data_IF_675096017427
#
_entry.id   IF_675096017427
#
_cell.length_a   1.000
_cell.length_b   1.000
_cell.length_c   1.000
_cell.angle_alpha   90.00
_cell.angle_beta   90.00
_cell.angle_gamma   90.00
#
_symmetry.space_group_name_H-M   'P 1'
#
loop_
_entity.id
_entity.type
_entity.pdbx_description
1 polymer ?
#
# COMPACT_ATOMS: atom_id res chain seq x y z
N UNK A 1 -19.08 17.04 -23.85
CA UNK A 1 -18.57 17.64 -23.24
C UNK A 1 -16.53 16.90 -23.43
N UNK A 2 -15.45 17.22 -23.70
CA UNK A 2 -14.35 17.31 -23.49
C UNK A 2 -13.98 16.76 -22.02
N UNK A 3 -13.45 15.29 -22.17
CA UNK A 3 -13.07 14.98 -20.85
C UNK A 3 -11.37 15.59 -20.95
N UNK A 4 -11.47 16.35 -19.22
CA UNK A 4 -10.41 16.80 -18.90
C UNK A 4 -9.58 16.18 -19.04
N UNK A 5 -7.72 16.66 -19.70
CA UNK A 5 -7.04 16.35 -19.83
C UNK A 5 -6.37 15.46 -18.33
N UNK A 6 -5.91 14.12 -18.28
CA UNK A 6 -5.38 13.69 -16.69
C UNK A 6 -4.16 14.70 -16.19
N UNK A 7 -4.56 15.26 -15.03
CA UNK A 7 -2.78 15.68 -14.18
C UNK A 7 -1.96 14.53 -14.32
N UNK A 8 -0.81 15.12 -14.35
CA UNK A 8 0.29 14.97 -14.24
C UNK A 8 0.85 14.92 -13.12
N UNK A 9 0.87 14.09 -12.20
CA UNK A 9 1.73 13.59 -10.99
C UNK A 9 2.87 14.47 -10.65
N UNK A 10 3.70 15.57 -10.01
CA UNK A 10 5.19 15.66 -9.95
C UNK A 10 5.82 14.78 -8.81
N UNK A 11 5.13 13.72 -7.82
CA UNK A 11 5.74 13.28 -6.90
C UNK A 11 4.83 11.84 -7.40
N UNK A 12 5.98 11.05 -6.30
CA UNK A 12 4.91 9.59 -6.55
C UNK A 12 4.00 9.75 -5.32
N UNK A 13 3.15 9.82 -5.98
CA UNK A 13 1.75 9.86 -5.16
C UNK A 13 1.11 8.44 -4.88
N UNK A 14 0.95 7.62 -3.39
CA UNK A 14 -0.14 6.66 -3.03
C UNK A 14 -1.21 7.14 -2.51
N UNK A 15 -1.97 6.18 -3.05
CA UNK A 15 -3.89 6.64 -2.08
C UNK A 15 -4.02 5.14 -2.14
N UNK A 16 -4.64 4.79 -0.81
CA UNK A 16 -5.33 4.28 -0.23
C UNK A 16 -6.72 4.54 -0.73
N UNK A 17 -7.85 3.26 -0.81
CA UNK A 17 -9.02 3.23 -1.98
C UNK A 17 -9.76 2.51 -1.22
N UNK A 18 -10.69 2.35 -0.51
CA UNK A 18 -11.69 1.58 -0.02
C UNK A 18 -13.30 1.86 0.10
N UNK A 19 -14.26 0.85 0.39
CA UNK A 19 -15.67 1.31 1.07
C UNK A 19 -15.75 1.16 2.29
N UNK A 20 -16.68 2.19 3.25
CA UNK A 20 -16.94 1.93 4.41
C UNK A 20 -17.32 1.10 4.94
N UNK A 21 -17.48 0.68 6.42
CA UNK A 21 -17.33 -0.27 6.74
C UNK A 21 -19.45 -0.58 6.91
N UNK A 22 -19.60 -1.95 6.41
CA UNK A 22 -20.73 -2.74 5.72
C UNK A 22 -21.30 -2.07 4.58
N UNK A 23 -20.29 -1.52 3.70
CA UNK A 23 -20.47 -1.58 2.84
C UNK A 23 -20.26 -2.14 1.73
N UNK A 24 -21.12 -2.83 1.12
CA UNK A 24 -20.57 -3.48 -0.33
C UNK A 24 -20.42 -2.60 -1.42
N UNK A 25 -20.82 -1.32 -1.66
CA UNK A 25 -20.95 -0.86 -3.11
C UNK A 25 -19.96 -0.45 -3.43
N UNK A 26 -18.95 -1.39 -3.81
CA UNK A 26 -17.52 -1.18 -4.47
C UNK A 26 -17.35 -0.63 -5.90
N UNK A 27 -18.97 -0.65 -6.54
CA UNK A 27 -18.56 -0.06 -7.90
C UNK A 27 -17.97 1.35 -8.20
N UNK A 28 -18.40 2.25 -7.35
CA UNK A 28 -17.91 3.60 -7.63
C UNK A 28 -16.55 3.64 -7.35
N UNK A 29 -16.38 3.08 -6.04
CA UNK A 29 -14.52 3.09 -5.98
C UNK A 29 -13.79 2.56 -7.00
N UNK A 30 -14.44 0.85 -7.47
CA UNK A 30 -13.80 0.67 -8.67
C UNK A 30 -13.52 1.22 -9.87
N UNK A 31 -14.55 2.16 -10.21
CA UNK A 31 -14.46 2.69 -11.31
C UNK A 31 -13.55 4.21 -10.71
N UNK A 32 -13.43 4.80 -9.87
CA UNK A 32 -12.97 5.82 -8.81
C UNK A 32 -11.49 5.36 -9.35
N UNK A 33 -10.55 4.21 -8.61
CA UNK A 33 -10.01 3.73 -8.34
C UNK A 33 -8.78 3.12 -9.56
N UNK A 34 -9.50 2.73 -10.82
CA UNK A 34 -8.98 2.66 -12.42
C UNK A 34 -8.32 4.05 -12.88
N UNK A 35 -9.30 5.45 -12.44
CA UNK A 35 -9.01 6.10 -12.85
C UNK A 35 -7.52 7.28 -12.50
N UNK A 36 -7.30 7.10 -11.01
CA UNK A 36 -6.70 7.25 -10.15
C UNK A 36 -5.24 6.64 -10.56
N UNK A 37 -5.39 5.47 -10.83
CA UNK A 37 -4.00 4.21 -11.81
C UNK A 37 -3.71 5.00 -12.96
N UNK A 38 -4.73 5.34 -13.39
CA UNK A 38 -4.36 5.67 -14.97
C UNK A 38 -3.61 7.06 -14.81
N UNK A 39 -3.64 7.93 -13.95
CA UNK A 39 -3.60 9.31 -13.31
C UNK A 39 -2.11 8.98 -13.36
N UNK A 40 -1.58 7.54 -13.13
CA UNK A 40 0.25 7.95 -12.66
C UNK A 40 0.10 7.35 -11.17
N UNK A 41 -0.82 7.56 -10.52
CA UNK A 41 -1.19 7.06 -8.56
C UNK A 41 -0.82 5.45 -8.52
N UNK A 42 0.21 5.44 -7.30
CA UNK A 42 0.54 4.09 -6.93
C UNK A 42 -1.09 3.97 -5.89
N UNK A 43 -2.23 2.63 -6.39
CA UNK A 43 -3.36 2.54 -5.74
C UNK A 43 -3.32 1.08 -4.63
N UNK A 44 -3.11 1.60 -3.41
CA UNK A 44 -3.41 0.54 -2.35
C UNK A 44 -4.66 0.35 -2.10
N UNK A 45 -5.65 -1.01 -2.69
CA UNK A 45 -6.72 -1.07 -2.79
C UNK A 45 -7.19 -1.99 -1.97
N UNK A 46 -7.98 -1.82 -0.54
CA UNK A 46 -8.83 -2.61 -0.02
C UNK A 46 -10.00 -3.27 -0.20
N UNK A 47 -10.52 -3.11 -1.32
CA UNK A 47 -12.05 -3.53 -1.45
C UNK A 47 -12.83 -2.61 -0.57
N UNK A 48 -13.72 -3.81 0.03
CA UNK A 48 -15.11 -3.27 0.68
C UNK A 48 -15.40 -3.92 2.14
N UNK A 49 -16.43 -2.89 2.80
CA UNK A 49 -16.86 -3.12 4.52
C UNK A 49 -15.41 -3.15 4.90
N UNK A 50 -15.01 -2.03 4.85
CA UNK A 50 -13.47 -2.09 5.83
C UNK A 50 -14.14 -0.63 7.45
N UNK A 51 -13.43 -1.28 8.33
CA UNK A 51 -13.67 -0.31 9.27
C UNK A 51 -12.36 0.83 9.58
N UNK A 52 -12.84 1.75 10.42
CA UNK A 52 -11.95 3.12 10.16
C UNK A 52 -10.27 2.86 10.57
N UNK A 53 -10.14 1.67 11.28
CA UNK A 53 -8.92 1.29 12.14
C UNK A 53 -8.20 0.86 10.77
N UNK A 54 -8.48 -0.35 10.43
CA UNK A 54 -7.83 -1.47 9.44
C UNK A 54 -7.31 -0.21 8.34
N UNK A 55 -8.36 0.81 7.93
CA UNK A 55 -7.97 2.10 6.43
C UNK A 55 -6.82 2.69 7.29
N UNK A 56 -6.26 3.51 8.11
CA UNK A 56 -5.96 4.73 9.18
C UNK A 56 -4.93 3.39 9.08
N UNK A 57 -4.66 2.52 9.85
CA UNK A 57 -3.22 1.64 9.79
C UNK A 57 -2.92 1.25 8.48
N UNK A 58 -3.24 0.67 7.40
CA UNK A 58 -3.03 0.69 6.02
C UNK A 58 -2.57 2.17 5.39
N UNK A 59 -3.15 3.25 6.27
CA UNK A 59 -2.89 4.37 5.15
C UNK A 59 -1.28 5.13 6.09
N UNK A 60 -0.80 4.65 7.20
CA UNK A 60 0.24 4.69 8.39
C UNK A 60 1.35 3.92 7.42
N UNK A 61 1.05 2.35 8.11
CA UNK A 61 1.98 1.72 7.10
C UNK A 61 2.72 1.89 5.42
N UNK A 62 1.89 2.42 4.79
CA UNK A 62 1.74 2.48 2.82
C UNK A 62 2.08 4.00 2.99
N UNK A 63 2.49 4.51 3.91
CA UNK A 63 2.84 6.22 4.30
C UNK A 63 2.20 6.60 2.96
N UNK A 64 0.80 6.67 2.80
CA UNK A 64 -0.23 6.97 1.88
C UNK A 64 -0.05 8.46 2.43
N UNK A 65 -0.66 9.23 0.72
CA UNK A 65 -0.77 10.79 0.82
C UNK A 65 -1.89 10.91 1.02
N UNK A 66 -2.58 10.06 0.37
CA UNK A 66 -4.68 10.18 0.77
C UNK A 66 -5.36 8.94 0.62
N UNK A 67 -6.51 9.19 1.11
CA UNK A 67 -7.43 8.27 1.88
C UNK A 67 -8.66 8.57 0.75
N UNK A 68 -9.06 7.89 0.14
CA UNK A 68 -10.34 7.75 -0.95
C UNK A 68 -11.40 6.62 -0.33
N UNK A 69 -12.42 7.11 0.35
CA UNK A 69 -13.66 6.27 0.03
C UNK A 69 -14.61 6.72 -0.33
N UNK A 70 -15.46 5.64 -0.72
CA UNK A 70 -17.03 5.72 -0.67
C UNK A 70 -17.62 5.13 0.75
N UNK A 71 -19.03 5.96 0.36
CA UNK A 71 -20.12 5.40 1.99
C UNK A 71 -21.26 5.46 1.08
N UNK A 72 -21.98 4.74 0.67
CA UNK A 72 -23.37 4.60 0.65
C UNK A 72 -24.28 4.06 1.11
N UNK A 73 -23.72 3.28 2.56
CA UNK A 73 -24.87 2.52 3.65
C UNK A 73 -25.32 4.17 4.84
N UNK A 74 -24.79 5.47 5.04
CA UNK A 74 -24.84 6.14 5.77
C UNK A 74 -24.06 5.89 6.96
N UNK A 75 -23.95 6.56 7.91
CA UNK A 75 -22.97 6.57 8.91
C UNK A 75 -22.01 7.06 8.74
N UNK A 76 -21.75 7.78 7.31
CA UNK A 76 -20.80 8.68 7.11
C UNK A 76 -19.78 9.79 7.77
N UNK A 77 -21.13 10.43 8.15
CA UNK A 77 -21.17 11.72 9.28
C UNK A 77 -19.94 11.19 10.48
N UNK A 78 -19.75 9.85 11.47
CA UNK A 78 -18.77 9.46 12.41
C UNK A 78 -18.21 8.85 11.91
N UNK A 79 -18.05 8.23 10.76
CA UNK A 79 -17.26 7.30 10.22
C UNK A 79 -16.18 8.10 9.44
N UNK A 80 -16.04 9.41 8.96
CA UNK A 80 -15.10 10.15 8.34
C UNK A 80 -14.14 11.11 9.18
N UNK A 81 -15.59 11.38 10.64
CA UNK A 81 -14.70 12.07 12.07
C UNK A 81 -13.81 11.29 12.26
N UNK A 82 -14.45 9.79 12.56
CA UNK A 82 -13.31 9.59 13.40
C UNK A 82 -12.14 8.54 12.89
N UNK A 83 -12.53 8.36 11.35
CA UNK A 83 -10.98 8.20 10.64
C UNK A 83 -9.85 9.71 10.82
N UNK A 84 -10.77 10.97 10.55
CA UNK A 84 -9.97 12.31 10.92
C UNK A 84 -9.15 12.10 12.00
N UNK A 85 -9.71 12.09 13.48
CA UNK A 85 -9.74 11.87 15.03
C UNK A 85 -8.45 11.01 14.75
N UNK A 86 -8.90 10.12 14.46
CA UNK A 86 -7.31 8.91 14.85
C UNK A 86 -6.18 9.03 14.25
N UNK A 87 -6.18 9.38 12.64
CA UNK A 87 -5.05 10.13 12.32
C UNK A 87 -4.64 11.36 13.24
N UNK A 88 -5.46 11.75 13.29
CA UNK A 88 -4.66 12.90 14.60
C UNK A 88 -3.85 12.46 15.40
N UNK A 89 -4.86 11.38 16.51
CA UNK A 89 -4.22 10.54 17.03
C UNK A 89 -2.67 9.84 16.70
N UNK A 90 -2.90 9.21 15.80
CA UNK A 90 -1.50 8.26 15.43
C UNK A 90 -0.79 9.28 14.73
N UNK A 91 -0.46 10.65 14.92
CA UNK A 91 0.74 11.81 14.30
C UNK A 91 0.58 11.78 13.02
N UNK A 92 -0.86 11.06 12.30
CA UNK A 92 -0.82 10.92 10.74
C UNK A 92 -1.74 11.76 9.74
N UNK A 93 -1.80 13.36 10.65
CA UNK A 93 -3.01 14.16 10.34
C UNK A 93 -2.29 14.38 9.01
N UNK A 94 -1.44 14.41 8.61
CA UNK A 94 -1.23 14.87 7.27
C UNK A 94 -1.68 14.35 6.00
N UNK A 95 -2.10 12.86 6.30
CA UNK A 95 -3.22 12.19 5.35
C UNK A 95 -4.24 12.86 4.99
N UNK A 96 -4.62 12.95 3.54
CA UNK A 96 -5.51 13.82 2.96
C UNK A 96 -6.80 12.85 3.39
N UNK A 97 -8.50 12.89 3.35
CA UNK A 97 -9.23 12.08 3.02
C UNK A 97 -9.90 12.78 2.15
N UNK A 98 -10.58 11.97 1.05
CA UNK A 98 -11.07 11.74 0.37
C UNK A 98 -12.70 10.96 0.21
N UNK A 99 -13.97 11.66 -0.06
CA UNK A 99 -15.37 10.36 0.06
C UNK A 99 -15.96 11.38 -1.04
N UNK A 100 -17.12 10.34 -1.11
CA UNK A 100 -18.08 10.32 -2.00
C UNK A 100 -18.79 9.35 -1.95
N UNK A 101 -20.35 9.41 -1.43
CA UNK A 101 -21.33 8.96 -1.21
C UNK A 101 -22.79 8.81 -2.36
N UNK A 102 -22.27 9.31 -3.34
CA UNK A 102 -24.02 10.08 -4.44
C UNK A 102 -24.69 11.23 -3.25
N UNK A 103 -25.94 10.66 -3.73
CA UNK A 103 -27.16 11.20 -2.88
C UNK A 103 -27.09 10.99 -1.38
N UNK A 104 -26.33 10.27 -0.77
CA UNK A 104 -26.33 9.90 0.68
C UNK A 104 -25.47 10.78 1.69
N UNK A 105 -24.95 11.43 0.80
CA UNK A 105 -24.14 12.69 2.00
C UNK A 105 -24.83 13.66 1.35
N UNK A 106 -25.39 14.61 2.05
CA UNK A 106 -26.03 15.94 2.04
C UNK A 106 -24.85 17.49 1.76
N UNK A 107 -25.51 17.77 1.09
CA UNK A 107 -24.79 19.56 0.85
C UNK A 107 -24.36 19.80 2.16
N UNK A 108 -25.33 19.88 3.47
CA UNK A 108 -24.82 20.88 4.55
C UNK A 108 -23.63 19.73 5.48
N UNK A 109 -23.97 18.09 5.72
CA UNK A 109 -23.25 17.03 5.76
C UNK A 109 -21.48 16.88 4.78
N UNK A 110 -21.65 17.47 4.08
CA UNK A 110 -20.01 17.43 2.83
C UNK A 110 -19.58 19.12 3.67
N UNK A 111 -20.42 19.68 3.59
CA UNK A 111 -20.03 21.33 4.43
C UNK A 111 -19.08 21.20 5.81
N UNK A 112 -19.81 19.94 6.87
CA UNK A 112 -19.61 19.92 7.94
C UNK A 112 -18.05 18.95 8.45
N UNK A 113 -18.30 18.20 7.15
CA UNK A 113 -17.25 16.87 7.71
C UNK A 113 -16.06 17.67 6.75
N UNK A 114 -16.07 18.65 5.69
CA UNK A 114 -15.31 19.59 5.13
C UNK A 114 -14.32 20.75 5.95
N UNK A 115 -15.31 21.14 6.90
CA UNK A 115 -15.24 22.09 7.85
C UNK A 115 -14.56 21.31 9.05
N UNK A 116 -14.58 19.98 9.11
CA UNK A 116 -13.91 19.10 10.46
C UNK A 116 -12.64 18.81 9.80
N UNK A 117 -12.33 18.92 8.96
CA UNK A 117 -11.21 18.85 8.57
C UNK A 117 -10.71 17.61 7.13
N UNK A 118 -12.12 17.20 6.73
CA UNK A 118 -12.16 15.92 5.61
C UNK A 118 -11.31 17.03 3.81
N UNK A 119 -10.87 17.00 3.26
CA UNK A 119 -9.78 17.01 2.39
C UNK A 119 -11.24 17.55 1.04
N UNK A 120 -11.76 16.82 1.27
CA UNK A 120 -12.80 16.66 -0.15
C UNK A 120 -14.37 15.72 0.07
N UNK A 121 -15.12 16.33 0.15
CA UNK A 121 -16.07 15.43 -0.63
C UNK A 121 -16.79 15.73 -1.72
N UNK A 122 -17.08 14.53 -2.54
CA UNK A 122 -17.68 14.93 -3.86
C UNK A 122 -18.98 14.74 -3.89
N UNK A 123 -20.03 15.28 -4.14
CA UNK A 123 -21.04 15.69 -4.92
C UNK A 123 -21.74 14.94 -5.86
N UNK A 124 -22.73 14.57 -6.21
CA UNK A 124 -23.30 14.30 -7.82
C UNK A 124 -23.27 15.21 -8.58
N UNK A 125 -23.41 16.79 -7.87
CA UNK A 125 -22.97 17.71 -9.03
C UNK A 125 -21.95 18.29 -9.34
N UNK A 126 -20.96 17.88 -8.34
CA UNK A 126 -19.57 17.86 -9.02
C UNK A 126 -19.01 16.81 -9.70
N UNK A 127 -19.46 15.98 -9.63
CA UNK A 127 -19.47 14.84 -11.05
C UNK A 127 -19.56 15.17 -12.41
N UNK A 128 -20.87 16.16 -12.33
CA UNK A 128 -21.68 16.38 -13.39
C UNK A 128 -20.82 17.85 -13.66
N UNK A 129 -20.29 18.89 -13.24
CA UNK A 129 -19.67 19.79 -13.74
C UNK A 129 -18.15 19.85 -13.77
N UNK A 130 -17.39 18.67 -13.02
CA UNK A 130 -15.88 18.44 -13.10
C UNK A 130 -15.32 17.08 -14.20
N UNK A 131 -16.90 16.29 -14.17
CA UNK A 131 -16.34 14.78 -14.61
C UNK A 131 -15.37 13.91 -13.63
N UNK A 132 -15.83 12.77 -14.10
CA UNK A 132 -15.11 11.70 -13.33
C UNK A 132 -13.35 12.04 -13.53
N UNK A 133 -12.32 12.36 -14.50
CA UNK A 133 -11.40 12.57 -14.37
C UNK A 133 -11.39 13.91 -13.94
N UNK A 134 -12.11 14.87 -13.84
CA UNK A 134 -11.81 16.10 -13.38
C UNK A 134 -11.78 16.23 -11.75
N UNK A 135 -12.51 15.30 -10.83
CA UNK A 135 -12.52 14.68 -9.77
C UNK A 135 -11.45 14.11 -9.32
N UNK A 136 -10.91 13.14 -10.47
CA UNK A 136 -9.70 11.77 -9.78
C UNK A 136 -8.57 13.25 -10.18
N UNK A 137 -8.36 14.98 -11.20
CA UNK A 137 -7.66 15.46 -11.34
C UNK A 137 -7.02 16.41 -9.91
N UNK A 138 -8.55 16.83 -8.97
CA UNK A 138 -8.90 17.68 -8.03
C UNK A 138 -7.99 17.11 -7.12
N UNK A 139 -8.36 15.40 -6.59
CA UNK A 139 -7.71 14.80 -5.70
C UNK A 139 -6.23 14.72 -5.89
N UNK A 140 -6.01 14.06 -7.21
CA UNK A 140 -4.83 13.85 -7.11
C UNK A 140 -3.39 15.33 -7.18
N UNK A 141 -4.05 16.30 -7.40
CA UNK A 141 -3.44 17.73 -7.44
C UNK A 141 -3.26 18.09 -5.71
N UNK A 142 -4.37 18.03 -5.04
CA UNK A 142 -4.46 18.73 -4.21
C UNK A 142 -3.46 17.77 -2.73
N UNK A 143 -3.24 16.50 -3.46
CA UNK A 143 -2.11 15.18 -2.86
C UNK A 143 -0.88 15.30 -2.91
N UNK A 144 -0.37 16.43 -4.39
CA UNK A 144 0.89 16.36 -5.18
C UNK A 144 2.38 16.68 -4.26
N UNK A 145 1.94 16.24 -2.85
CA UNK A 145 3.62 16.33 -1.98
C UNK A 145 4.41 15.33 -1.73
N UNK A 146 5.67 15.54 -1.64
CA UNK A 146 6.86 14.79 -1.40
C UNK A 146 6.47 14.15 0.04
N UNK A 147 6.86 13.09 -0.23
CA UNK A 147 6.92 11.86 1.03
C UNK A 147 8.59 11.20 0.95
N UNK A 148 8.72 11.49 2.42
CA UNK A 148 9.93 10.56 2.49
C UNK A 148 11.58 12.03 2.31
N UNK A 149 11.00 13.02 2.47
CA UNK A 149 11.84 13.96 2.31
C UNK A 149 12.73 14.27 4.06
N UNK A 150 13.01 13.12 4.64
CA UNK A 150 13.33 12.97 6.25
C UNK A 150 14.75 14.09 6.23
N UNK A 151 15.22 15.02 6.63
CA UNK A 151 16.49 15.54 6.86
C UNK A 151 17.23 15.27 8.16
N UNK A 152 16.67 14.05 8.70
CA UNK A 152 17.01 13.25 9.73
C UNK A 152 17.02 12.06 10.41
N UNK A 153 17.89 11.37 10.14
CA UNK A 153 17.38 9.61 10.67
C UNK A 153 17.88 9.27 12.14
N UNK A 154 16.83 8.58 12.86
CA UNK A 154 17.37 7.89 14.07
C UNK A 154 16.86 6.76 14.38
N UNK A 155 17.93 6.19 14.46
CA UNK A 155 18.21 4.62 14.51
C UNK A 155 17.01 4.14 15.47
N UNK A 156 17.01 5.00 16.75
CA UNK A 156 16.12 4.71 17.60
C UNK A 156 14.41 4.91 17.45
N UNK A 157 13.84 5.64 16.09
CA UNK A 157 12.48 5.51 16.37
C UNK A 157 12.51 4.10 15.33
N UNK A 158 13.33 3.54 14.51
CA UNK A 158 13.29 2.71 13.45
C UNK A 158 12.87 0.69 14.52
N UNK A 159 11.79 0.91 14.89
CA UNK A 159 11.35 0.10 15.59
C UNK A 159 9.77 -0.32 15.45
N UNK A 160 9.80 -1.75 15.38
CA UNK A 160 8.31 -2.23 15.49
C UNK A 160 6.95 -1.38 16.10
N UNK A 161 6.98 -0.39 17.03
CA UNK A 161 6.44 -0.29 17.85
C UNK A 161 6.05 1.76 17.37
N UNK A 162 7.15 1.91 16.03
CA UNK A 162 6.81 2.90 15.24
C UNK A 162 6.50 2.97 13.64
N UNK A 163 5.43 2.11 13.18
CA UNK A 163 5.31 1.70 12.09
C UNK A 163 5.33 2.75 10.78
N UNK A 164 4.66 4.00 11.52
CA UNK A 164 4.95 4.98 10.58
C UNK A 164 6.15 6.09 10.51
N UNK A 165 7.27 5.84 11.31
CA UNK A 165 8.68 6.21 11.05
C UNK A 165 9.19 5.01 10.24
N UNK A 166 9.08 3.99 10.30
CA UNK A 166 9.48 2.64 9.45
C UNK A 166 9.13 2.91 7.80
N UNK A 167 7.70 3.27 7.65
CA UNK A 167 7.36 3.63 6.87
C UNK A 167 7.63 4.60 5.81
N UNK A 168 8.10 5.91 6.25
CA UNK A 168 8.63 7.00 6.34
C UNK A 168 10.02 6.82 5.63
N UNK A 169 11.13 5.92 6.14
CA UNK A 169 12.57 5.76 6.40
C UNK A 169 12.19 4.78 4.39
N UNK A 170 11.25 4.07 4.44
CA UNK A 170 11.00 3.14 3.07
C UNK A 170 10.79 4.02 2.18
N UNK A 171 9.58 5.51 2.40
CA UNK A 171 9.19 6.18 1.34
C UNK A 171 10.58 6.88 0.87
N UNK A 172 11.54 7.26 2.01
CA UNK A 172 12.81 8.01 1.99
C UNK A 172 13.85 7.19 0.71
N UNK A 173 14.40 6.04 0.96
CA UNK A 173 15.11 4.96 0.22
C UNK A 173 14.13 4.59 -1.14
N UNK A 174 12.70 5.10 -1.62
CA UNK A 174 12.19 4.95 -2.91
C UNK A 174 12.73 6.33 -3.25
N UNK A 175 12.29 7.30 -2.64
CA UNK A 175 12.11 8.60 -3.61
C UNK A 175 13.32 9.37 -3.34
N UNK A 176 14.26 9.47 -2.40
CA UNK A 176 15.22 10.36 -1.91
C UNK A 176 16.64 8.89 -1.64
N UNK A 177 16.88 8.54 -2.14
CA UNK A 177 18.23 7.47 -2.27
C UNK A 177 19.33 7.89 -1.69
N UNK A 178 19.60 8.97 -2.08
CA UNK A 178 21.11 10.06 -1.71
C UNK A 178 20.90 10.17 -0.18
N UNK A 179 19.89 10.96 0.13
CA UNK A 179 19.75 11.30 1.44
C UNK A 179 20.04 10.47 2.42
N UNK A 180 18.99 8.96 2.68
CA UNK A 180 18.82 8.11 2.83
C UNK A 180 20.44 7.37 3.43
N UNK A 181 21.17 7.37 2.26
CA UNK A 181 22.09 6.76 2.22
C UNK A 181 23.06 6.14 2.89
N UNK A 182 23.39 7.51 3.32
CA UNK A 182 24.62 7.59 4.86
C UNK A 182 24.11 6.24 5.60
N UNK A 183 22.43 6.98 6.39
CA UNK A 183 21.83 5.86 7.50
C UNK A 183 21.68 4.14 6.81
N UNK A 184 21.07 3.92 5.91
CA UNK A 184 21.45 2.87 5.58
C UNK A 184 22.77 2.24 5.66
N UNK A 185 23.96 2.66 5.34
CA UNK A 185 25.01 2.32 5.37
C UNK A 185 25.52 2.02 6.90
N UNK A 186 25.25 3.20 7.54
CA UNK A 186 25.62 2.84 9.22
C UNK A 186 24.50 1.29 9.62
N UNK A 187 23.23 1.07 9.54
CA UNK A 187 22.24 0.42 9.73
C UNK A 187 23.05 -0.91 9.46
N UNK A 188 23.92 -1.34 8.59
CA UNK A 188 24.01 -2.64 7.65
C UNK A 188 25.17 -2.58 8.72
N UNK A 189 26.29 -1.55 9.31
CA UNK A 189 27.58 -1.75 10.12
C UNK A 189 27.12 -2.34 11.33
N UNK A 190 25.87 -1.70 12.04
CA UNK A 190 26.01 -2.03 13.44
C UNK A 190 24.44 -2.60 13.96
N UNK A 191 23.35 -2.71 12.66
CA UNK A 191 22.24 -3.52 13.41
C UNK A 191 22.83 -5.15 12.79
N UNK A 192 22.15 -6.42 13.51
CA UNK A 192 22.81 -7.45 13.61
C UNK A 192 21.52 -7.86 12.59
N UNK A 193 20.86 -6.92 11.49
CA UNK A 193 20.12 -7.61 10.69
C UNK A 193 20.06 -8.86 9.88
N UNK A 194 21.44 -9.47 9.94
CA UNK A 194 21.45 -10.56 9.08
C UNK A 194 20.79 -12.37 10.08
N UNK A 195 20.11 -11.43 11.32
CA UNK A 195 19.40 -12.79 11.96
C UNK A 195 17.92 -13.10 12.13
N UNK A 196 17.52 -11.81 11.16
CA UNK A 196 16.10 -11.70 10.44
C UNK A 196 16.10 -12.69 9.73
N UNK A 197 15.36 -13.94 9.55
CA UNK A 197 15.08 -14.93 8.00
C UNK A 197 14.14 -13.80 7.58
N UNK A 198 14.60 -13.92 5.92
CA UNK A 198 13.59 -13.93 4.85
C UNK A 198 12.96 -14.63 4.41
N UNK A 199 11.58 -14.81 4.65
CA UNK A 199 11.23 -15.86 3.60
C UNK A 199 10.20 -15.30 2.31
N UNK A 200 11.31 -15.34 0.83
CA UNK A 200 10.92 -14.86 -0.06
C UNK A 200 9.95 -15.96 -0.62
N UNK A 201 8.54 -15.39 -1.31
CA UNK A 201 7.56 -16.24 -1.94
C UNK A 201 7.08 -15.41 -3.44
N UNK A 202 7.48 -16.58 -4.54
CA UNK A 202 7.16 -16.27 -5.64
C UNK A 202 6.46 -16.97 -6.40
N UNK A 203 6.30 -17.11 -7.85
CA UNK A 203 5.17 -18.02 -8.56
C UNK A 203 4.17 -17.36 -9.28
N UNK A 204 3.55 -18.14 -10.42
CA UNK A 204 2.30 -17.57 -11.04
C UNK A 204 1.38 -16.08 -10.83
N UNK A 205 1.51 -15.83 -11.85
CA UNK A 205 0.29 -14.01 -11.69
C UNK A 205 -0.68 -15.63 -11.19
N UNK A 206 -1.57 -15.01 -10.15
CA UNK A 206 -3.17 -15.95 -10.17
C UNK A 206 -2.54 -17.66 -9.17
N UNK A 207 -1.73 -17.79 -8.64
CA UNK A 207 -1.41 -18.68 -8.45
C UNK A 207 -1.81 -19.07 -6.63
N UNK A 208 -2.05 -17.48 -6.30
CA UNK A 208 -2.62 -17.76 -4.54
C UNK A 208 -1.41 -17.06 -4.05
N UNK A 209 -0.41 -16.77 -4.62
CA UNK A 209 0.62 -16.39 -3.69
C UNK A 209 0.45 -15.63 -2.30
N UNK A 210 -0.64 -14.85 -2.53
CA UNK A 210 -0.85 -13.50 -1.50
C UNK A 210 -2.08 -14.01 -0.58
N UNK A 211 -2.83 -15.55 -0.53
CA UNK A 211 -3.82 -15.94 0.13
C UNK A 211 -2.81 -16.60 0.94
N UNK A 212 -2.14 -17.34 0.17
CA UNK A 212 -1.07 -18.35 1.29
C UNK A 212 0.06 -17.74 1.78
N UNK A 213 0.24 -16.25 1.80
CA UNK A 213 1.04 -15.47 2.60
C UNK A 213 -0.06 -15.04 4.24
N UNK A 214 -0.98 -14.64 3.41
CA UNK A 214 -2.46 -14.46 4.55
C UNK A 214 -2.50 -15.76 5.70
N UNK A 215 -2.52 -17.11 4.66
CA UNK A 215 -2.69 -18.20 5.60
C UNK A 215 -2.13 -18.58 6.57
N UNK A 216 -0.39 -18.17 6.04
CA UNK A 216 0.93 -18.49 6.62
C UNK A 216 1.13 -17.68 7.72
N UNK A 217 0.40 -16.21 7.50
CA UNK A 217 0.65 -15.42 8.93
C UNK A 217 -0.61 -15.88 9.39
N UNK A 218 -1.49 -16.40 9.74
CA UNK A 218 -2.76 -16.73 10.51
C UNK A 218 -2.12 -18.01 11.44
N UNK A 219 -1.14 -18.81 10.47
CA UNK A 219 -0.53 -20.06 11.28
C UNK A 219 0.61 -19.18 12.33
N UNK A 220 1.77 -18.57 11.61
CA UNK A 220 2.51 -17.88 12.63
C UNK A 220 2.17 -16.91 13.35
N UNK A 221 0.88 -16.10 13.73
CA UNK A 221 0.82 -15.67 14.83
C UNK A 221 -0.12 -16.56 15.85
N UNK A 222 -0.46 -17.53 15.24
CA UNK A 222 -1.25 -18.18 16.60
C UNK A 222 0.01 -19.40 17.25
N UNK A 223 1.02 -19.94 16.53
CA UNK A 223 2.03 -20.64 16.90
C UNK A 223 3.06 -19.81 17.59
N UNK A 224 3.11 -18.65 17.46
CA UNK A 224 4.13 -17.64 18.35
C UNK A 224 3.51 -16.51 18.38
N UNK A 225 3.00 -16.93 19.78
CA UNK A 225 1.97 -15.25 20.61
C UNK A 225 2.74 -14.08 20.44
N UNK A 226 4.20 -13.92 20.54
CA UNK A 226 4.93 -13.07 21.19
C UNK A 226 5.67 -12.31 20.10
N UNK A 227 6.08 -13.21 18.81
CA UNK A 227 6.79 -13.01 17.77
C UNK A 227 5.74 -11.98 16.64
N UNK A 228 6.49 -11.18 16.10
CA UNK A 228 6.18 -9.73 14.93
C UNK A 228 6.82 -10.30 13.67
N UNK A 229 6.25 -10.12 12.36
CA UNK A 229 6.18 -10.47 11.19
C UNK A 229 6.07 -8.81 10.40
N UNK A 230 6.99 -8.91 9.45
CA UNK A 230 7.02 -7.73 8.49
C UNK A 230 6.40 -8.58 7.39
N UNK A 231 5.68 -7.94 6.37
CA UNK A 231 5.55 -7.91 5.11
C UNK A 231 5.59 -7.35 3.89
N UNK A 232 6.67 -7.47 2.71
CA UNK A 232 7.01 -6.60 1.73
C UNK A 232 5.89 -7.22 0.42
N UNK A 233 5.29 -6.62 -0.51
CA UNK A 233 4.66 -7.76 -1.12
C UNK A 233 5.19 -6.34 -2.19
N UNK A 234 5.53 -6.90 -3.88
CA UNK A 234 5.91 -6.29 -4.87
C UNK A 234 4.90 -6.70 -5.81
N UNK A 235 4.53 -5.32 -6.39
CA UNK A 235 3.05 -5.57 -7.67
C UNK A 235 3.96 -4.51 -8.64
N UNK A 236 3.37 -4.67 -10.44
CA UNK A 236 3.83 -4.40 -11.12
C UNK A 236 3.23 -3.38 -11.50
N UNK A 237 4.25 -1.97 -11.72
CA UNK A 237 3.41 -0.69 -12.41
C UNK A 237 3.42 -0.77 -14.13
N UNK A 238 2.40 -0.10 -14.18
CA UNK A 238 1.69 0.05 -15.52
C UNK A 238 2.72 1.02 -16.45
N UNK A 239 3.10 0.30 -17.61
CA UNK A 239 4.43 1.23 -18.54
C UNK A 239 3.62 2.35 -19.06
N UNK A 240 2.90 2.66 -19.11
CA UNK A 240 2.15 3.94 -20.17
C UNK A 240 1.75 4.94 -19.11
N UNK A 241 1.12 4.85 -17.96
CA UNK A 241 0.91 5.87 -16.96
C UNK A 241 1.56 6.05 -15.65
N UNK A 242 2.60 5.22 -15.04
CA UNK A 242 3.96 5.04 -14.36
C UNK A 242 3.15 4.70 -12.86
N UNK A 243 1.62 4.14 -12.76
CA UNK A 243 0.59 4.13 -11.81
C UNK A 243 0.52 2.73 -11.48
N UNK A 244 0.44 1.92 -10.39
CA UNK A 244 0.16 0.88 -10.03
C UNK A 244 -1.15 0.90 -9.24
N UNK A 245 -1.45 -0.82 -9.38
CA UNK A 245 -2.30 -1.15 -8.40
C UNK A 245 -1.79 -2.45 -7.68
N UNK A 246 -1.38 -1.87 -6.38
CA UNK A 246 -1.34 -3.16 -5.09
C UNK A 246 -2.29 -3.44 -4.52
N UNK A 247 -2.42 -4.49 -5.43
CA UNK A 247 -3.16 -5.70 -4.90
C UNK A 247 -3.38 -6.36 -4.11
N UNK A 248 -2.13 -6.44 -3.23
CA UNK A 248 -1.67 -7.92 -2.62
C UNK A 248 -2.50 -7.60 -1.41
N UNK A 249 -2.56 -6.33 -0.50
CA UNK A 249 -3.50 -6.30 0.48
C UNK A 249 -5.10 -6.73 0.35
N UNK A 250 -5.39 -6.71 -0.20
CA UNK A 250 -6.80 -6.53 -0.38
C UNK A 250 -7.29 -8.43 0.20
N UNK A 251 -6.06 -9.23 -0.31
CA UNK A 251 -6.04 -10.71 -0.04
C UNK A 251 -5.83 -11.00 1.71
N UNK A 252 -5.45 -9.76 2.52
CA UNK A 252 -4.72 -10.34 3.58
C UNK A 252 -5.90 -9.93 4.82
N UNK A 253 -6.15 -11.36 5.52
CA UNK A 253 -6.99 -10.34 6.29
C UNK A 253 -6.84 -11.13 7.68
N UNK A 254 -5.68 -11.67 7.80
CA UNK A 254 -5.01 -11.50 9.27
C UNK A 254 -4.02 -10.77 9.24
N UNK A 255 -3.94 -9.72 9.15
CA UNK A 255 -2.89 -8.84 9.35
C UNK A 255 -3.45 -7.81 9.69
N UNK A 256 -4.59 -7.33 10.29
CA UNK A 256 -4.99 -6.53 11.29
C UNK A 256 -4.73 -6.47 12.65
N UNK A 257 -3.64 -6.56 13.20
CA UNK A 257 -3.00 -6.81 14.52
C UNK A 257 -1.46 -6.01 14.31
N UNK A 258 -1.23 -5.44 15.31
CA UNK A 258 0.05 -4.59 15.83
C UNK A 258 1.07 -5.55 15.68
N UNK A 259 0.49 -6.87 15.69
CA UNK A 259 2.70 -7.91 15.73
C UNK A 259 2.65 -7.94 14.15
N UNK A 260 1.92 -7.41 13.39
CA UNK A 260 2.09 -7.34 11.55
C UNK A 260 2.22 -5.97 11.37
N UNK A 261 3.40 -5.52 10.11
CA UNK A 261 3.34 -4.71 9.58
C UNK A 261 3.68 -5.11 7.85
N UNK A 262 2.70 -4.30 7.33
CA UNK A 262 3.00 -4.85 5.67
C UNK A 262 3.23 -3.28 4.66
N UNK A 263 3.78 -3.46 4.27
CA UNK A 263 3.84 -2.74 2.66
C UNK A 263 3.95 -3.12 1.20
N UNK A 264 3.23 -1.77 0.35
CA UNK A 264 3.02 -2.70 -0.96
C UNK A 264 4.15 -1.93 -2.00
N UNK A 265 5.26 -2.00 -2.27
CA UNK A 265 6.31 -1.43 -3.49
C UNK A 265 5.39 -2.03 -4.70
N UNK A 266 5.85 -1.34 -5.60
CA UNK A 266 5.96 -0.92 -7.12
C UNK A 266 6.95 -1.62 -7.68
N UNK A 267 7.11 -2.04 -8.83
CA UNK A 267 8.54 -2.26 -9.46
C UNK A 267 8.83 -1.26 -10.10
N UNK A 268 8.10 0.09 -10.52
CA UNK A 268 8.95 1.09 -11.02
C UNK A 268 9.53 0.94 -12.34
N UNK A 269 9.87 0.16 -12.76
CA UNK A 269 10.65 -0.32 -13.75
C UNK A 269 9.96 -1.38 -14.73
N UNK A 270 9.88 -1.95 -15.88
CA UNK A 270 9.31 -2.55 -16.74
C UNK A 270 10.31 -3.93 -16.82
N UNK A 271 9.73 -4.99 -16.42
CA UNK A 271 10.40 -6.20 -16.84
C UNK A 271 11.07 -6.95 -15.39
N UNK A 272 11.04 -6.35 -14.33
CA UNK A 272 11.52 -6.86 -13.08
C UNK A 272 10.54 -6.96 -12.21
N UNK A 273 10.24 -8.53 -11.38
CA UNK A 273 10.07 -8.87 -10.38
C UNK A 273 9.98 -8.15 -9.15
N UNK A 274 11.10 -7.14 -8.85
CA UNK A 274 11.61 -7.10 -7.73
C UNK A 274 11.52 -5.83 -8.13
N UNK A 275 11.35 -4.60 -7.38
CA UNK A 275 11.93 -3.25 -6.83
C UNK A 275 13.37 -2.99 -6.95
N UNK A 276 14.05 -2.22 -7.34
CA UNK A 276 15.11 -1.81 -7.04
C UNK A 276 15.56 -1.46 -5.29
N UNK A 277 14.25 -1.02 -4.80
CA UNK A 277 14.70 -0.85 -3.57
C UNK A 277 14.13 -1.72 -2.35
N UNK A 278 14.08 -2.79 -2.68
CA UNK A 278 13.57 -3.94 -1.92
C UNK A 278 14.49 -4.56 -1.18
N UNK A 279 15.87 -4.75 -1.08
CA UNK A 279 17.13 -4.44 -0.60
C UNK A 279 16.89 -3.45 0.62
N UNK A 280 16.50 -2.02 0.38
CA UNK A 280 16.79 -1.01 1.06
C UNK A 280 15.14 -1.43 2.37
N UNK A 281 14.53 -1.42 1.41
CA UNK A 281 13.36 -1.76 2.52
C UNK A 281 13.42 -2.44 3.40
N UNK A 282 13.83 -3.99 2.75
CA UNK A 282 13.93 -5.17 3.63
C UNK A 282 15.11 -5.09 4.92
N UNK A 283 16.02 -4.03 4.85
CA UNK A 283 17.31 -3.89 5.96
C UNK A 283 16.33 -2.82 6.54
N UNK A 284 15.69 -1.53 6.11
CA UNK A 284 14.98 -0.99 7.06
C UNK A 284 13.98 -2.04 7.75
N UNK A 285 13.21 -3.18 7.32
CA UNK A 285 12.41 -3.39 8.37
C UNK A 285 12.88 -4.48 9.28
N UNK A 286 14.19 -5.43 8.88
CA UNK A 286 14.80 -6.40 10.00
C UNK A 286 15.60 -5.41 10.88
N UNK A 287 16.00 -4.03 10.81
CA UNK A 287 16.37 -3.42 11.66
C UNK A 287 15.22 -3.31 12.79
N UNK A 288 14.16 -2.48 12.04
CA UNK A 288 12.96 -2.18 12.92
C UNK A 288 12.60 -3.43 14.34
N UNK A 289 13.11 -4.27 13.98
CA UNK A 289 13.27 -5.55 15.08
C UNK A 289 12.02 -6.41 14.92
N UNK A 290 11.76 -7.01 13.51
CA UNK A 290 10.92 -7.76 13.45
C UNK A 290 11.45 -9.45 13.29
N UNK A 291 10.72 -10.55 13.68
CA UNK A 291 11.37 -11.70 14.19
C UNK A 291 11.62 -12.79 12.56
N UNK A 292 10.58 -12.34 11.51
CA UNK A 292 10.49 -12.55 10.24
C UNK A 292 10.16 -11.52 9.49
N UNK A 293 10.38 -11.99 8.30
CA UNK A 293 9.76 -11.01 6.67
C UNK A 293 9.39 -12.10 5.73
N UNK A 294 8.62 -11.20 5.33
CA UNK A 294 8.11 -12.28 4.20
C UNK A 294 7.78 -10.70 2.95
N UNK A 295 8.62 -11.91 1.99
CA UNK A 295 8.96 -11.08 0.70
C UNK A 295 8.05 -11.65 -0.20
N UNK A 296 6.78 -11.19 -0.77
CA UNK A 296 6.31 -11.73 -2.25
C UNK A 296 6.63 -10.75 -3.59
N UNK A 297 7.04 -11.76 -4.42
CA UNK A 297 7.17 -10.68 -5.37
C UNK A 297 5.84 -10.28 -6.59
N UNK A 298 6.08 -9.54 -7.50
CA UNK A 298 5.00 -9.82 -8.68
C UNK A 298 4.88 -11.07 -9.40
N UNK A 299 3.61 -11.72 -9.62
CA UNK A 299 3.70 -12.62 -10.25
C UNK A 299 3.67 -13.08 -11.97
N UNK A 300 5.04 -13.15 -11.78
CA UNK A 300 6.24 -12.30 -13.06
C UNK A 300 6.57 -13.74 -13.62
N UNK A 301 6.10 -14.48 -14.42
CA UNK A 301 6.85 -15.47 -14.91
C UNK A 301 7.23 -16.61 -14.46
N UNK A 302 7.83 -17.52 -15.08
CA UNK A 302 8.09 -18.75 -14.86
C UNK A 302 9.44 -18.89 -14.57
N UNK A 303 10.36 -18.12 -15.07
CA UNK A 303 11.93 -18.16 -15.35
C UNK A 303 12.60 -16.56 -14.18
N UNK A 304 11.98 -16.12 -12.98
CA UNK A 304 12.19 -15.28 -12.47
C UNK A 304 12.80 -15.32 -11.40
N UNK A 305 14.47 -15.27 -10.87
CA UNK A 305 15.04 -15.69 -10.40
C UNK A 305 15.63 -14.99 -8.84
N UNK A 306 15.04 -13.61 -9.14
CA UNK A 306 15.51 -12.30 -8.74
C UNK A 306 14.98 -12.50 -6.94
N UNK A 307 14.30 -13.24 -6.64
CA UNK A 307 13.83 -13.77 -5.14
C UNK A 307 15.09 -14.37 -4.56
N UNK A 308 15.59 -15.23 -4.72
CA UNK A 308 16.72 -16.34 -4.36
C UNK A 308 17.79 -15.12 -4.10
N UNK A 309 18.28 -14.09 -4.74
CA UNK A 309 19.01 -12.70 -4.32
C UNK A 309 18.67 -12.08 -2.69
N UNK A 310 17.19 -12.09 -3.06
CA UNK A 310 16.56 -11.05 -1.44
C UNK A 310 15.88 -11.93 -0.71
N UNK A 311 16.12 -13.28 -0.29
CA UNK A 311 15.52 -14.08 0.38
C UNK A 311 16.36 -15.11 1.15
N UNK A 312 16.37 -15.52 2.53
CA UNK A 312 16.94 -16.59 3.37
C UNK A 312 16.53 -17.68 2.77
N UNK A 313 15.08 -17.91 2.75
CA UNK A 313 14.35 -19.46 2.10
C UNK A 313 13.39 -19.03 1.15
N UNK A 314 13.60 -19.76 -0.01
CA UNK A 314 12.38 -19.07 -1.01
C UNK A 314 11.61 -20.35 -1.39
N UNK A 315 10.01 -20.23 -1.38
CA UNK A 315 9.06 -20.68 -1.60
C UNK A 315 8.38 -20.67 -2.90
N UNK A 316 8.25 -21.43 -3.77
CA UNK A 316 7.71 -21.11 -5.64
C UNK A 316 6.11 -21.42 -5.16
N UNK A 317 5.42 -20.66 -5.65
CA UNK A 317 3.72 -21.28 -5.55
C UNK A 317 3.26 -21.19 -7.12
N UNK A 318 2.48 -22.51 -7.48
CA UNK A 318 2.26 -22.88 -8.75
C UNK A 318 0.86 -23.34 -8.75
N UNK A 319 -0.49 -23.40 -9.36
CA UNK A 319 -1.28 -24.06 -9.71
C UNK A 319 -1.14 -25.81 -10.56
N UNK A 320 -1.71 -26.56 -10.54
CA UNK A 320 -1.59 -27.69 -10.89
C UNK A 320 -2.01 -27.75 -12.71
N UNK A 321 -2.38 -26.32 -13.42
CA UNK A 321 -2.20 -25.98 -14.79
C UNK A 321 -0.88 -25.76 -14.91
N UNK A 322 0.29 -26.10 -14.90
CA UNK A 322 1.61 -25.72 -15.85
C UNK A 322 1.86 -25.96 -17.44
N UNK A 323 1.00 -26.31 -17.92
CA UNK A 323 0.85 -27.21 -19.28
C UNK A 323 1.97 -28.56 -19.38
N UNK A 324 2.87 -28.66 -19.79
CA UNK A 324 3.16 -30.27 -20.25
C UNK A 324 4.24 -30.02 -19.37
N UNK A 325 4.72 -31.25 -19.15
CA UNK A 325 6.18 -31.48 -17.64
C UNK A 325 7.49 -30.98 -18.40
N UNK A 326 7.64 -30.71 -19.77
CA UNK A 326 9.10 -29.92 -19.87
C UNK A 326 8.83 -28.36 -19.72
N UNK A 327 7.67 -27.66 -19.01
CA UNK A 327 8.07 -26.45 -18.91
C UNK A 327 8.13 -26.70 -17.59
N UNK A 328 8.48 -27.20 -16.81
CA UNK A 328 9.23 -27.61 -15.29
C UNK A 328 10.84 -27.46 -15.95
N UNK A 329 11.11 -27.79 -16.77
CA UNK A 329 12.59 -27.33 -17.14
C UNK A 329 12.92 -26.18 -17.39
N UNK A 330 12.00 -25.36 -16.70
CA UNK A 330 12.17 -23.61 -17.07
C UNK A 330 12.08 -22.51 -16.13
N UNK A 331 11.55 -23.92 -15.11
CA UNK A 331 11.63 -23.01 -13.90
C UNK A 331 13.06 -22.88 -13.15
N UNK A 332 13.57 -21.74 -12.72
CA UNK A 332 14.95 -21.72 -12.19
C UNK A 332 14.73 -21.52 -10.62
N UNK A 333 15.17 -22.63 -10.36
CA UNK A 333 14.72 -21.84 -8.31
C UNK A 333 15.14 -23.40 -7.73
#
# INVERSE_FOLDING_TARGET
MQQPEPYRPKHKIRIVTAASLFDGHDAAINIMRRIIQSTGVEVIHLGHDRSVDEVVSTAIQEDAHAIAMTSYQGGHMEYFKYMYDLLQERGAGHIKIFGGGGGVILPEEIKTLMHYGITRIYSPDDGRAMGLQGMINDLVEKSDESRGDLTEFDHKKLSVDQPQYVAQCISAAENFPDQIKLFLEKLRETADINRVPVLGITGTGGAGKSSLVDELVRRFLAAYPEKRLAIISVDPSKRKTGGALLGDRIRMNAINTSRVYMRSLATRQSNLALSKYVNDALDLVKASGFDLVILETSGIGQSDTEILEHSDVSLYVMTPEFGAATQLEKIDM
#
